data_IF_711267437354
#
_entry.id   IF_711267437354
#
_cell.length_a   1.000
_cell.length_b   1.000
_cell.length_c   1.000
_cell.angle_alpha   90.00
_cell.angle_beta   90.00
_cell.angle_gamma   90.00
#
_symmetry.space_group_name_H-M   'P 1'
#
loop_
_entity.id
_entity.type
_entity.pdbx_description
1 polymer ?
#
# COMPACT_ATOMS: atom_id res chain seq x y z
N UNK A 1 16.67 -10.68 8.73
CA UNK A 1 15.30 -11.64 7.22
C UNK A 1 14.75 -10.33 7.18
N UNK A 2 14.82 -9.98 5.97
CA UNK A 2 13.64 -9.05 5.64
C UNK A 2 11.88 -9.68 5.25
N UNK A 3 11.32 -9.43 6.13
CA UNK A 3 9.88 -10.20 5.68
C UNK A 3 8.63 -8.77 4.69
N UNK A 4 8.83 -9.98 3.66
CA UNK A 4 8.14 -8.94 2.83
C UNK A 4 6.56 -9.01 2.83
N UNK A 5 5.50 -8.73 3.08
CA UNK A 5 4.30 -8.56 3.26
C UNK A 5 3.35 -8.08 2.14
N UNK A 6 2.36 -8.74 1.57
CA UNK A 6 1.39 -8.00 0.97
C UNK A 6 0.65 -6.66 1.61
N UNK A 7 0.88 -5.58 1.41
CA UNK A 7 -0.03 -4.13 2.10
C UNK A 7 -1.31 -4.45 2.30
N UNK A 8 -2.02 -5.20 2.08
CA UNK A 8 -3.17 -5.75 3.29
C UNK A 8 -2.81 -6.34 4.25
N UNK A 9 -1.94 -7.69 4.45
CA UNK A 9 -1.40 -8.03 5.16
C UNK A 9 -0.32 -7.55 6.78
N UNK A 10 0.11 -6.32 5.78
CA UNK A 10 1.11 -5.39 6.79
C UNK A 10 -0.15 -4.62 7.32
N UNK A 11 -0.89 -4.23 6.82
CA UNK A 11 -2.32 -2.89 7.11
C UNK A 11 -2.79 -3.35 8.69
N UNK A 12 -3.22 -5.19 8.09
CA UNK A 12 -4.15 -5.60 9.25
C UNK A 12 -3.11 -5.98 10.28
N UNK A 13 -1.86 -6.46 10.42
CA UNK A 13 -0.88 -6.63 11.12
C UNK A 13 -0.09 -5.83 12.04
N UNK A 14 -0.08 -4.20 11.24
CA UNK A 14 0.27 -2.97 11.75
C UNK A 14 -0.49 -1.56 12.16
N UNK A 15 -1.94 -1.82 12.03
CA UNK A 15 -2.99 -0.74 11.79
C UNK A 15 -4.11 -1.48 11.85
N UNK A 16 -4.93 -0.51 12.22
CA UNK A 16 -6.47 -0.71 13.14
C UNK A 16 -7.17 -1.10 11.54
N UNK A 17 -6.85 -0.39 10.26
CA UNK A 17 -7.87 -0.43 8.96
C UNK A 17 -6.80 0.08 7.74
N UNK A 18 -7.61 0.13 6.78
CA UNK A 18 -6.98 0.83 5.34
C UNK A 18 -7.28 2.00 5.52
N UNK A 19 -8.46 2.79 6.36
CA UNK A 19 -8.98 3.68 6.50
C UNK A 19 -7.93 4.87 7.96
N UNK A 20 -7.52 3.73 8.66
CA UNK A 20 -6.59 4.48 9.53
C UNK A 20 -5.31 4.75 8.79
N UNK A 21 -4.48 3.87 7.92
CA UNK A 21 -3.53 3.59 7.40
C UNK A 21 -3.48 4.69 6.53
N UNK A 22 -4.73 4.76 5.79
CA UNK A 22 -4.64 6.28 4.77
C UNK A 22 -4.75 7.71 5.71
N UNK A 23 -5.94 7.39 6.88
CA UNK A 23 -5.44 8.77 7.51
C UNK A 23 -4.14 9.23 7.83
N UNK A 24 -3.44 8.28 8.80
CA UNK A 24 -2.17 8.74 9.05
C UNK A 24 -1.02 9.08 8.47
N UNK A 25 -1.23 8.58 6.54
CA UNK A 25 -0.82 8.56 5.45
C UNK A 25 -0.80 10.04 4.49
N UNK A 26 -2.43 10.28 5.26
CA UNK A 26 -2.73 11.65 4.44
C UNK A 26 -3.23 11.53 2.91
N UNK A 27 -3.51 9.96 2.50
CA UNK A 27 -4.11 9.80 1.22
C UNK A 27 -5.24 9.07 1.42
N UNK A 28 -6.13 9.09 0.33
CA UNK A 28 -7.46 8.98 0.24
C UNK A 28 -7.67 7.01 0.50
N UNK A 29 -8.59 6.33 0.86
CA UNK A 29 -8.39 5.29 1.21
C UNK A 29 -8.78 4.72 0.02
N UNK A 30 -9.18 5.32 -1.01
CA UNK A 30 -9.39 4.59 -2.34
C UNK A 30 -7.99 4.29 -3.25
N UNK A 31 -7.06 5.22 -2.54
CA UNK A 31 -5.28 4.87 -3.22
C UNK A 31 -4.86 3.78 -2.55
N UNK A 32 -5.42 3.86 -1.05
CA UNK A 32 -5.00 2.32 -0.43
C UNK A 32 -5.47 1.27 -0.93
N UNK A 33 -6.51 1.43 -1.59
CA UNK A 33 -7.20 0.05 -1.92
C UNK A 33 -6.38 -0.01 -3.40
N UNK A 34 -6.57 1.01 -4.29
CA UNK A 34 -5.39 0.24 -5.52
C UNK A 34 -3.94 0.00 -5.49
N UNK A 35 -3.41 0.66 -4.58
CA UNK A 35 -2.38 0.01 -3.82
C UNK A 35 -2.44 -1.43 -3.86
N UNK A 36 -3.54 -2.34 -2.83
CA UNK A 36 -3.51 -3.65 -2.84
C UNK A 36 -4.06 -4.08 -4.07
N UNK A 37 -4.60 -3.57 -5.30
CA UNK A 37 -4.89 -4.26 -5.89
C UNK A 37 -3.99 -4.44 -7.13
N UNK A 38 -2.85 -3.53 -6.90
CA UNK A 38 -1.66 -3.31 -7.78
C UNK A 38 -0.39 -4.19 -7.29
N UNK A 39 -0.56 -5.32 -6.32
CA UNK A 39 0.24 -5.72 -5.38
C UNK A 39 1.19 -4.97 -4.85
N UNK A 40 0.86 -3.82 -4.25
CA UNK A 40 1.84 -3.21 -3.41
C UNK A 40 2.23 -4.16 -2.06
N UNK A 41 3.60 -4.08 -1.45
CA UNK A 41 4.27 -4.84 -0.66
C UNK A 41 4.56 -3.42 0.42
N UNK A 42 5.06 -4.38 1.48
CA UNK A 42 5.68 -3.73 2.83
C UNK A 42 6.49 -4.38 3.43
N UNK A 43 7.69 -3.66 4.11
CA UNK A 43 8.49 -4.53 4.85
C UNK A 43 8.64 -3.48 6.00
N UNK A 44 8.84 -4.64 7.17
CA UNK A 44 8.92 -3.30 8.92
C UNK A 44 8.10 -3.42 9.48
N UNK A 45 8.23 -2.41 10.46
CA UNK A 45 6.67 -2.17 11.25
C UNK A 45 6.34 -0.82 11.36
N UNK A 46 4.90 -0.82 12.08
CA UNK A 46 4.33 0.28 12.20
C UNK A 46 4.92 1.62 11.78
N UNK A 47 6.46 1.73 12.96
CA UNK A 47 6.93 2.65 12.67
C UNK A 47 8.39 3.21 11.95
N UNK A 48 8.15 2.02 10.77
CA UNK A 48 9.66 1.85 9.80
C UNK A 48 9.47 1.14 9.25
N UNK A 49 8.73 1.20 7.95
CA UNK A 49 8.13 0.70 6.62
C UNK A 49 8.61 0.75 5.17
N UNK A 50 8.72 0.23 4.81
CA UNK A 50 9.22 0.32 2.94
C UNK A 50 7.95 -0.08 2.62
N UNK A 51 7.51 0.85 1.37
CA UNK A 51 6.62 0.20 0.40
C UNK A 51 7.64 -0.17 -0.73
N UNK A 52 6.88 -1.30 -1.68
CA UNK A 52 7.73 -1.96 -2.95
C UNK A 52 6.52 -1.92 -3.61
N UNK A 53 6.28 -0.99 -4.47
CA UNK A 53 5.94 -1.17 -6.17
C UNK A 53 6.05 -1.99 -6.57
N UNK A 54 5.13 -2.95 -7.37
CA UNK A 54 5.50 -4.10 -8.44
C UNK A 54 6.28 -3.21 -9.60
N UNK A 55 6.84 -3.78 -10.33
CA UNK A 55 7.16 -2.84 -11.33
C UNK A 55 5.78 -2.76 -12.25
N UNK A 56 5.65 -1.43 -12.77
CA UNK A 56 4.37 -1.11 -13.93
C UNK A 56 4.86 -1.58 -14.95
N UNK A 57 4.23 -2.92 -15.30
CA UNK A 57 4.33 -3.01 -16.40
C UNK A 57 3.46 -2.17 -17.25
N UNK A 58 3.78 -1.37 -18.44
CA UNK A 58 3.95 0.13 -18.63
C UNK A 58 2.08 0.56 -19.28
N UNK A 59 2.14 1.71 -18.89
CA UNK A 59 1.45 2.88 -19.74
C UNK A 59 -0.37 2.24 -19.72
N UNK A 60 -0.64 2.62 -18.97
CA UNK A 60 -2.41 2.91 -19.31
C UNK A 60 -2.82 4.46 -18.38
N UNK A 61 -1.94 5.27 -19.24
CA UNK A 61 -2.64 6.76 -18.72
C UNK A 61 -4.21 6.91 -18.29
N UNK A 62 -4.73 7.09 -17.59
CA UNK A 62 -5.68 7.31 -16.90
C UNK A 62 -6.40 8.32 -17.81
N UNK A 63 -6.45 8.28 -18.95
CA UNK A 63 -7.45 9.42 -19.25
C UNK A 63 -9.00 9.21 -18.27
N UNK A 64 -8.62 10.58 -17.55
CA UNK A 64 -10.18 11.11 -17.23
C UNK A 64 -10.14 12.54 -18.24
N UNK A 65 -11.18 12.02 -18.66
CA UNK A 65 -12.12 12.77 -19.89
C UNK A 65 -11.73 14.15 -19.82
#
# INVERSE_FOLDING_TARGET
>A
MLTIYPLDEFIKANFRSNSEFARIHGVFLNTVYKMNANGVHASGDRNNYTLWYGKKSGSEQQQLF
#
